data_IF_613537606347
#
_entry.id   IF_613537606347
#
_cell.length_a   1.000
_cell.length_b   1.000
_cell.length_c   1.000
_cell.angle_alpha   90.00
_cell.angle_beta   90.00
_cell.angle_gamma   90.00
#
_symmetry.space_group_name_H-M   'P 1'
#
loop_
_entity.id
_entity.type
_entity.pdbx_description
1 polymer ?
#
# COMPACT_ATOMS: atom_id res chain seq x y z
N UNK A 1 -35.06 -6.37 4.58
CA UNK A 1 -36.17 -6.57 4.92
C UNK A 1 -37.63 -7.22 3.51
N UNK A 2 -37.74 -8.65 3.83
CA UNK A 2 -38.16 -9.15 2.81
C UNK A 2 -39.60 -10.42 4.12
N UNK A 3 -40.65 -9.34 4.72
CA UNK A 3 -41.88 -10.33 4.77
C UNK A 3 -42.78 -11.06 3.67
N UNK A 4 -42.99 -12.29 3.77
CA UNK A 4 -43.22 -13.55 3.15
C UNK A 4 -44.26 -13.68 3.76
N UNK A 5 -45.72 -13.31 4.14
CA UNK A 5 -46.68 -13.88 4.16
C UNK A 5 -47.45 -14.61 3.58
N UNK A 6 -47.79 -15.96 3.73
CA UNK A 6 -48.73 -16.77 2.97
C UNK A 6 -49.69 -17.79 3.89
N UNK A 7 -50.92 -17.37 3.70
CA UNK A 7 -52.09 -17.87 4.53
C UNK A 7 -52.21 -19.57 4.31
N UNK A 8 -52.97 -20.52 4.89
CA UNK A 8 -53.66 -21.37 4.65
C UNK A 8 -54.53 -21.86 5.78
N UNK A 9 -55.78 -22.83 5.36
CA UNK A 9 -56.89 -22.31 6.30
C UNK A 9 -56.89 -23.92 7.02
N UNK A 10 -57.82 -23.52 8.04
CA UNK A 10 -58.43 -24.97 8.78
C UNK A 10 -59.15 -25.97 7.66
N UNK A 11 -58.63 -27.49 7.93
CA UNK A 11 -59.71 -28.38 7.53
C UNK A 11 -59.26 -29.44 8.64
N UNK A 12 -60.26 -28.81 9.70
CA UNK A 12 -60.37 -30.24 10.62
C UNK A 12 -61.69 -31.12 10.61
N UNK A 13 -61.51 -32.34 9.29
CA UNK A 13 -62.52 -33.38 9.02
C UNK A 13 -63.04 -33.96 9.79
N UNK A 14 -64.02 -34.00 10.93
CA UNK A 14 -64.00 -34.97 11.92
C UNK A 14 -65.54 -35.86 11.24
N UNK A 15 -64.98 -36.48 10.43
CA UNK A 15 -65.60 -37.97 10.14
C UNK A 15 -66.11 -38.95 11.02
N UNK A 16 -67.21 -38.91 11.19
CA UNK A 16 -68.54 -39.25 11.99
C UNK A 16 -68.36 -40.92 11.33
N UNK A 17 -67.64 -42.24 12.42
CA UNK A 17 -67.97 -43.58 11.36
C UNK A 17 -68.63 -44.06 13.36
N UNK A 18 -69.62 -44.65 13.49
CA UNK A 18 -70.47 -44.96 14.36
C UNK A 18 -69.83 -46.67 13.96
N UNK A 19 -69.51 -47.34 15.16
CA UNK A 19 -69.44 -48.23 15.46
C UNK A 19 -69.25 -48.68 17.20
N UNK A 20 -69.64 -49.64 17.66
CA UNK A 20 -70.16 -49.71 19.38
C UNK A 20 -68.87 -50.32 19.87
N UNK A 21 -67.57 -49.44 20.16
CA UNK A 21 -66.99 -49.58 21.33
C UNK A 21 -67.01 -48.77 22.47
N UNK A 22 -67.16 -49.07 23.74
CA UNK A 22 -67.05 -48.20 25.02
C UNK A 22 -66.30 -46.94 24.91
N UNK A 23 -67.06 -45.26 25.34
CA UNK A 23 -66.17 -44.58 25.15
C UNK A 23 -65.13 -44.55 25.74
N UNK A 24 -64.97 -45.22 26.59
CA UNK A 24 -63.39 -45.33 27.96
C UNK A 24 -62.38 -45.73 26.52
N UNK A 25 -62.32 -46.72 25.60
CA UNK A 25 -61.83 -47.55 24.69
C UNK A 25 -61.25 -46.45 23.55
N UNK A 26 -62.11 -45.62 22.93
CA UNK A 26 -61.96 -44.23 22.08
C UNK A 26 -61.50 -43.46 22.66
N UNK A 27 -61.71 -43.13 23.77
CA UNK A 27 -60.69 -42.12 24.65
C UNK A 27 -59.05 -42.60 24.98
N UNK A 28 -58.91 -44.03 25.50
CA UNK A 28 -58.15 -44.67 25.12
C UNK A 28 -56.86 -44.56 24.00
N UNK A 29 -57.89 -44.34 23.05
CA UNK A 29 -56.96 -44.88 21.30
C UNK A 29 -56.53 -43.32 21.39
N UNK A 30 -57.36 -42.43 21.51
CA UNK A 30 -56.75 -41.23 21.24
C UNK A 30 -55.75 -40.70 22.03
N UNK A 31 -55.47 -40.76 23.53
CA UNK A 31 -54.42 -40.13 24.42
C UNK A 31 -53.19 -41.23 23.97
N UNK A 32 -53.42 -42.51 23.20
CA UNK A 32 -52.17 -43.09 22.89
C UNK A 32 -51.67 -42.66 21.50
N UNK A 33 -52.54 -42.25 20.66
CA UNK A 33 -52.55 -41.74 19.72
C UNK A 33 -51.98 -40.12 19.64
N UNK A 34 -52.17 -39.65 20.69
CA UNK A 34 -51.53 -38.16 20.82
C UNK A 34 -50.35 -38.26 21.87
N UNK A 35 -50.14 -39.48 22.43
CA UNK A 35 -48.79 -39.60 23.04
C UNK A 35 -47.78 -39.87 21.98
N UNK A 36 -47.96 -41.16 21.41
CA UNK A 36 -47.04 -41.51 20.04
C UNK A 36 -46.69 -40.07 19.46
N UNK A 37 -47.94 -39.27 19.06
CA UNK A 37 -47.68 -38.19 17.82
C UNK A 37 -46.54 -36.59 19.00
N UNK A 38 -46.86 -36.90 20.31
CA UNK A 38 -45.47 -36.21 20.99
C UNK A 38 -44.62 -36.78 21.12
N UNK A 39 -44.37 -37.87 21.07
CA UNK A 39 -42.69 -38.63 21.06
C UNK A 39 -42.66 -38.35 20.08
N UNK A 40 -43.11 -38.38 19.05
CA UNK A 40 -42.68 -38.46 17.32
C UNK A 40 -42.44 -36.69 17.21
N UNK A 41 -43.61 -35.89 17.83
CA UNK A 41 -42.70 -34.62 17.55
C UNK A 41 -41.61 -34.28 18.54
N UNK A 42 -41.55 -34.83 19.80
CA UNK A 42 -40.05 -34.67 20.74
C UNK A 42 -38.51 -35.44 19.67
N UNK A 43 -38.86 -35.94 19.05
CA UNK A 43 -37.85 -36.92 18.52
C UNK A 43 -37.20 -35.83 16.97
N UNK A 44 -38.44 -35.84 16.31
CA UNK A 44 -38.22 -34.82 15.29
C UNK A 44 -37.58 -33.50 15.82
N UNK A 45 -38.07 -33.30 16.76
CA UNK A 45 -37.16 -31.82 17.29
C UNK A 45 -36.08 -31.96 18.00
N UNK A 46 -35.49 -33.02 18.64
CA UNK A 46 -34.21 -33.20 18.74
C UNK A 46 -33.81 -33.45 17.86
N UNK A 47 -33.86 -34.12 16.90
CA UNK A 47 -33.40 -34.14 15.53
C UNK A 47 -33.05 -33.44 14.85
N UNK A 48 -34.07 -32.13 14.74
CA UNK A 48 -33.50 -30.79 14.33
C UNK A 48 -32.72 -30.14 15.20
N UNK A 49 -32.69 -29.81 16.32
CA UNK A 49 -31.80 -29.29 17.67
C UNK A 49 -30.36 -29.65 16.94
N UNK A 50 -29.98 -31.35 16.69
CA UNK A 50 -28.60 -31.63 16.17
C UNK A 50 -28.26 -30.78 14.69
N UNK A 51 -29.32 -31.13 13.88
CA UNK A 51 -28.89 -30.78 12.52
C UNK A 51 -28.84 -29.04 12.47
N UNK A 52 -29.25 -28.20 13.27
CA UNK A 52 -29.21 -26.97 13.69
C UNK A 52 -27.83 -26.82 14.31
N UNK A 53 -27.19 -27.16 15.46
CA UNK A 53 -26.31 -27.26 15.57
C UNK A 53 -25.06 -27.54 14.96
N UNK A 54 -25.00 -28.61 13.71
CA UNK A 54 -24.21 -29.28 13.59
C UNK A 54 -23.65 -28.16 12.17
N UNK A 55 -24.97 -27.68 11.33
CA UNK A 55 -24.72 -25.96 10.55
C UNK A 55 -23.91 -25.48 10.87
N UNK A 56 -24.56 -24.70 11.70
CA UNK A 56 -23.53 -23.53 12.94
C UNK A 56 -22.33 -23.89 13.23
N UNK A 57 -22.50 -25.36 13.90
CA UNK A 57 -20.85 -25.52 13.65
C UNK A 57 -19.95 -25.52 12.75
N UNK A 58 -20.35 -25.89 11.62
CA UNK A 58 -19.82 -26.04 10.11
C UNK A 58 -19.83 -24.43 9.68
N UNK A 59 -20.70 -23.70 9.88
CA UNK A 59 -20.56 -22.66 9.21
C UNK A 59 -19.61 -21.59 10.23
N UNK A 60 -19.45 -21.88 11.27
CA UNK A 60 -18.20 -21.27 12.03
C UNK A 60 -16.48 -21.64 11.58
N UNK A 61 -16.91 -22.99 11.77
CA UNK A 61 -15.49 -22.97 11.06
C UNK A 61 -15.28 -22.41 9.80
N UNK A 62 -15.91 -22.70 8.83
CA UNK A 62 -15.76 -22.35 7.44
C UNK A 62 -15.34 -20.78 7.39
N UNK A 63 -16.06 -19.83 8.07
CA UNK A 63 -16.40 -18.77 8.68
C UNK A 63 -14.72 -17.97 8.99
N UNK A 64 -14.14 -19.13 10.21
CA UNK A 64 -12.69 -18.86 10.73
C UNK A 64 -11.83 -19.12 9.63
N UNK A 65 -12.35 -20.26 8.93
CA UNK A 65 -11.07 -20.60 7.71
C UNK A 65 -10.85 -19.82 6.68
N UNK A 66 -11.79 -19.09 6.39
CA UNK A 66 -12.32 -18.13 5.60
C UNK A 66 -11.13 -16.33 6.09
N UNK A 67 -11.55 -16.35 7.01
CA UNK A 67 -11.04 -14.76 7.71
C UNK A 67 -9.68 -15.37 8.16
N UNK A 68 -9.37 -16.30 8.53
CA UNK A 68 -7.75 -17.08 9.04
C UNK A 68 -6.91 -16.87 8.07
N UNK A 69 -7.78 -17.10 6.03
CA UNK A 69 -7.42 -17.31 4.72
C UNK A 69 -7.20 -15.80 4.18
N UNK A 70 -7.76 -14.99 4.24
CA UNK A 70 -8.41 -13.35 3.99
C UNK A 70 -6.92 -12.68 5.05
N UNK A 71 -6.47 -13.02 6.28
CA UNK A 71 -5.51 -12.26 7.04
C UNK A 71 -4.25 -12.75 6.85
N UNK A 72 -3.99 -13.70 5.73
CA UNK A 72 -3.07 -14.11 5.30
C UNK A 72 -2.32 -13.70 4.15
N UNK A 73 -3.83 -13.67 3.50
CA UNK A 73 -3.39 -12.99 1.95
C UNK A 73 -3.03 -11.18 2.30
N UNK A 74 -3.99 -10.81 3.17
CA UNK A 74 -4.04 -9.34 3.80
C UNK A 74 -2.53 -8.88 4.47
N UNK A 75 -1.58 -9.87 5.10
CA UNK A 75 -0.35 -9.91 5.83
C UNK A 75 0.22 -10.05 4.71
N UNK A 76 0.61 -11.03 3.62
CA UNK A 76 1.16 -11.35 2.31
C UNK A 76 1.47 -9.80 1.83
N UNK A 77 0.63 -9.13 1.37
CA UNK A 77 0.14 -8.58 0.45
C UNK A 77 0.64 -6.58 1.05
N UNK A 78 0.89 -6.75 2.64
CA UNK A 78 1.58 -6.23 3.21
C UNK A 78 2.84 -5.76 3.14
N UNK A 79 3.26 -6.99 3.36
CA UNK A 79 4.80 -7.45 3.47
C UNK A 79 4.73 -7.53 1.73
N UNK A 80 4.90 -7.65 0.59
CA UNK A 80 5.03 -7.25 -0.53
C UNK A 80 5.16 -5.79 -0.72
N UNK A 81 4.06 -5.05 -0.32
CA UNK A 81 3.87 -3.87 -0.40
C UNK A 81 5.51 -3.11 0.67
N UNK A 82 5.70 -3.41 1.60
CA UNK A 82 6.55 -2.96 2.23
C UNK A 82 7.90 -3.18 1.80
N UNK A 83 8.12 -4.62 1.27
CA UNK A 83 9.45 -4.79 0.06
C UNK A 83 9.68 -3.68 -0.84
N UNK A 84 8.51 -3.51 -2.00
CA UNK A 84 8.93 -2.67 -2.94
C UNK A 84 8.95 -1.48 -2.50
N UNK A 85 8.50 -0.94 -1.33
CA UNK A 85 8.43 0.30 -0.49
C UNK A 85 10.27 0.38 -0.69
N UNK A 86 11.20 -0.61 0.99
CA UNK A 86 12.29 -0.50 0.70
C UNK A 86 13.31 -0.65 -0.42
N UNK A 87 12.92 -0.92 -1.74
CA UNK A 87 13.37 -1.42 -2.58
C UNK A 87 14.00 0.05 -3.65
N UNK A 88 12.57 0.85 -3.52
CA UNK A 88 11.79 2.13 -4.29
C UNK A 88 12.99 2.74 -3.57
N UNK A 89 13.03 2.94 -2.05
CA UNK A 89 13.76 3.95 -1.46
C UNK A 89 15.35 3.86 -1.22
N UNK A 90 15.74 2.51 -1.58
CA UNK A 90 17.52 1.99 -2.23
C UNK A 90 17.59 2.45 -3.48
N UNK A 91 16.54 2.33 -4.26
CA UNK A 91 16.94 2.47 -5.96
C UNK A 91 17.31 4.20 -5.54
N UNK A 92 16.32 5.03 -4.98
CA UNK A 92 15.94 6.24 -5.05
C UNK A 92 17.51 7.13 -4.33
N UNK A 93 18.04 6.14 -2.87
CA UNK A 93 19.04 6.75 -2.49
C UNK A 93 20.12 6.38 -3.20
N UNK A 94 20.53 5.15 -4.01
CA UNK A 94 21.52 5.02 -5.22
C UNK A 94 21.29 5.96 -6.41
N UNK A 95 20.13 6.19 -7.08
CA UNK A 95 20.36 7.38 -7.83
C UNK A 95 21.12 9.05 -7.11
N UNK A 96 20.48 9.10 -6.19
CA UNK A 96 21.17 10.64 -5.44
C UNK A 96 22.83 10.34 -5.08
N UNK A 97 23.37 9.01 -5.03
CA UNK A 97 24.65 9.09 -4.59
C UNK A 97 25.52 8.93 -5.89
N UNK A 98 24.70 8.57 -7.20
CA UNK A 98 25.67 8.30 -8.38
C UNK A 98 25.70 9.46 -8.77
N UNK A 99 24.76 10.52 -8.17
CA UNK A 99 24.51 11.85 -9.41
C UNK A 99 25.23 12.82 -8.47
N UNK A 100 25.19 12.47 -6.89
CA UNK A 100 26.32 13.12 -6.26
C UNK A 100 27.89 12.97 -6.02
N UNK A 101 28.20 11.35 -6.66
CA UNK A 101 29.29 11.67 -7.21
C UNK A 101 30.15 12.15 -8.21
N UNK A 102 28.93 11.41 -9.25
CA UNK A 102 29.71 12.12 -10.56
C UNK A 102 29.47 13.66 -10.80
N UNK A 103 28.72 14.56 -9.99
CA UNK A 103 28.49 15.73 -10.05
C UNK A 103 30.20 16.59 -9.31
N UNK A 104 30.06 16.07 -7.71
CA UNK A 104 31.44 16.47 -7.51
C UNK A 104 32.75 15.75 -8.05
N UNK A 105 32.67 15.16 -8.74
CA UNK A 105 33.90 14.74 -9.84
C UNK A 105 34.64 16.13 -10.74
N UNK A 106 33.21 16.70 -11.18
CA UNK A 106 32.97 17.57 -12.23
C UNK A 106 33.72 18.64 -11.77
N UNK A 107 32.72 19.27 -10.61
CA UNK A 107 33.13 20.05 -9.63
C UNK A 107 34.40 20.03 -9.16
N UNK A 108 35.26 19.17 -8.99
CA UNK A 108 36.38 18.58 -8.48
C UNK A 108 37.67 19.45 -10.02
N UNK A 109 37.28 18.81 -10.82
CA UNK A 109 37.98 18.89 -12.02
C UNK A 109 37.84 20.35 -12.35
N UNK A 110 36.46 20.88 -12.29
CA UNK A 110 36.38 22.58 -12.95
C UNK A 110 37.02 23.77 -11.75
N UNK A 111 37.41 22.85 -10.62
CA UNK A 111 38.03 24.03 -9.97
C UNK A 111 39.52 23.95 -10.13
N UNK A 112 40.17 22.78 -9.97
CA UNK A 112 41.35 22.55 -10.51
C UNK A 112 41.61 23.67 -12.34
N UNK A 113 40.54 23.60 -12.85
CA UNK A 113 40.54 24.41 -14.09
C UNK A 113 40.85 25.92 -13.33
N UNK A 114 39.48 26.29 -12.59
CA UNK A 114 39.93 28.10 -11.92
C UNK A 114 41.03 27.75 -11.34
N UNK A 115 41.98 26.77 -10.68
CA UNK A 115 43.20 27.58 -10.12
C UNK A 115 44.21 27.16 -11.60
N UNK A 116 44.34 26.87 -12.22
CA UNK A 116 45.25 26.96 -13.70
C UNK A 116 44.89 28.84 -14.23
N UNK A 117 43.25 28.77 -14.30
CA UNK A 117 42.92 29.72 -15.05
C UNK A 117 43.55 31.26 -14.14
N UNK A 118 43.22 31.25 -13.11
CA UNK A 118 43.82 32.08 -12.25
C UNK A 118 45.02 32.79 -11.80
N UNK A 119 46.08 31.51 -12.25
CA UNK A 119 47.72 31.36 -12.93
C UNK A 119 48.07 32.03 -14.23
N UNK A 120 46.99 31.66 -15.27
CA UNK A 120 47.45 32.33 -16.42
C UNK A 120 46.69 34.23 -16.73
N UNK A 121 45.55 34.22 -15.51
CA UNK A 121 44.83 35.38 -15.72
C UNK A 121 45.43 36.49 -14.74
N UNK A 122 46.32 36.02 -14.07
CA UNK A 122 47.29 37.00 -13.25
C UNK A 122 48.34 37.69 -14.07
N UNK A 123 48.83 36.45 -15.38
CA UNK A 123 49.81 37.43 -16.01
C UNK A 123 49.34 38.07 -17.65
N UNK A 124 48.22 38.35 -17.77
CA UNK A 124 47.30 38.41 -18.77
C UNK A 124 46.70 39.78 -18.48
N UNK A 125 46.07 39.82 -17.12
CA UNK A 125 45.02 40.78 -17.11
C UNK A 125 45.41 41.74 -15.83
N UNK A 126 44.64 43.17 -15.97
CA UNK A 126 44.46 43.25 -14.32
C UNK A 126 44.37 42.79 -13.04
N UNK A 127 44.82 43.54 -11.99
CA UNK A 127 44.40 42.87 -10.48
C UNK A 127 42.80 42.46 -10.96
N UNK A 128 42.33 43.25 -10.72
CA UNK A 128 41.23 44.58 -10.35
C UNK A 128 40.08 43.08 -11.35
N UNK A 129 40.38 42.64 -12.63
CA UNK A 129 39.76 41.82 -13.63
C UNK A 129 39.76 40.30 -13.15
N UNK A 130 41.02 40.01 -12.71
CA UNK A 130 41.09 38.69 -11.89
C UNK A 130 40.50 38.57 -10.65
N UNK A 131 40.72 39.35 -9.78
CA UNK A 131 39.97 39.54 -8.55
C UNK A 131 37.92 39.04 -9.22
N UNK A 132 37.81 39.96 -9.96
CA UNK A 132 36.12 39.59 -10.63
C UNK A 132 35.95 38.44 -10.89
N UNK A 133 37.30 38.31 -11.96
CA UNK A 133 36.67 36.34 -12.33
C UNK A 133 36.67 35.73 -11.40
N UNK A 134 37.29 35.39 -10.69
CA UNK A 134 37.93 34.65 -9.44
C UNK A 134 36.58 34.52 -8.68
N UNK A 135 36.16 35.48 -8.42
CA UNK A 135 34.76 35.73 -7.63
C UNK A 135 33.50 35.49 -8.25
N UNK A 136 33.57 35.28 -9.68
CA UNK A 136 32.00 35.12 -10.39
C UNK A 136 32.54 33.51 -10.38
N UNK A 137 33.51 32.56 -10.83
CA UNK A 137 33.71 31.44 -10.73
C UNK A 137 33.50 31.11 -9.39
N UNK A 138 33.96 31.39 -7.64
CA UNK A 138 33.57 31.41 -7.01
C UNK A 138 31.92 31.10 -6.51
N UNK A 139 31.52 31.88 -6.91
CA UNK A 139 29.87 32.31 -6.78
C UNK A 139 28.94 31.29 -7.58
N UNK A 140 29.84 30.59 -8.92
CA UNK A 140 28.76 29.69 -9.53
C UNK A 140 29.08 28.22 -8.99
N UNK A 141 30.58 28.02 -8.74
CA UNK A 141 30.90 26.69 -7.70
C UNK A 141 29.97 26.65 -6.20
N UNK A 142 29.92 27.59 -6.08
CA UNK A 142 28.94 28.08 -4.46
C UNK A 142 27.50 27.17 -4.81
N UNK A 143 27.18 27.65 -6.31
CA UNK A 143 25.92 27.47 -6.46
C UNK A 143 25.78 26.30 -6.95
N UNK A 144 26.56 25.69 -7.43
CA UNK A 144 26.71 23.99 -8.03
C UNK A 144 26.46 23.08 -6.16
N UNK A 145 27.61 23.38 -5.21
CA UNK A 145 27.17 23.06 -3.72
C UNK A 145 26.33 23.17 -3.39
N UNK A 146 25.44 24.27 -2.97
CA UNK A 146 24.04 24.43 -2.57
C UNK A 146 23.18 23.29 -3.61
N UNK A 147 23.19 23.38 -5.26
CA UNK A 147 22.08 22.09 -5.20
C UNK A 147 22.74 20.95 -5.30
N UNK A 148 23.52 20.35 -4.92
CA UNK A 148 23.69 19.36 -4.27
C UNK A 148 23.23 18.87 -3.16
N UNK A 149 22.95 20.13 -2.33
CA UNK A 149 22.45 19.52 -0.95
C UNK A 149 20.84 19.51 -1.56
N UNK A 150 20.28 20.43 -2.52
CA UNK A 150 18.92 20.53 -2.41
C UNK A 150 18.49 18.89 -3.40
N UNK A 151 19.51 18.26 -3.72
CA UNK A 151 19.33 16.78 -4.07
C UNK A 151 19.69 15.67 -2.57
N UNK A 152 20.36 16.49 -1.78
CA UNK A 152 20.31 15.10 -0.22
C UNK A 152 19.09 15.02 0.03
N UNK A 153 18.52 16.42 -0.22
CA UNK A 153 16.74 16.37 0.19
C UNK A 153 15.24 16.32 -0.74
N UNK A 154 15.95 15.57 -2.40
CA UNK A 154 15.22 15.30 -3.20
C UNK A 154 14.19 13.98 -2.80
N UNK A 155 13.06 14.00 -3.24
CA UNK A 155 12.46 12.97 -3.03
C UNK A 155 12.10 12.20 -4.39
N UNK A 156 11.08 10.93 -4.69
CA UNK A 156 11.05 10.44 -6.11
C UNK A 156 10.25 11.23 -7.04
N UNK A 157 9.06 11.89 -6.13
CA UNK A 157 8.65 13.05 -7.39
C UNK A 157 9.84 14.18 -7.81
N UNK A 158 10.21 14.62 -7.43
CA UNK A 158 11.32 15.88 -7.45
C UNK A 158 12.85 15.62 -8.07
N UNK A 159 13.03 14.25 -7.93
CA UNK A 159 14.42 14.27 -8.14
C UNK A 159 14.78 14.30 -9.52
N UNK A 160 14.15 14.27 -10.71
CA UNK A 160 14.46 14.72 -12.30
C UNK A 160 14.78 16.29 -12.23
N UNK A 161 13.43 16.96 -11.10
CA UNK A 161 13.91 18.48 -11.54
C UNK A 161 15.00 19.16 -10.84
N UNK A 162 14.94 17.98 -9.27
CA UNK A 162 16.77 18.56 -8.57
C UNK A 162 18.01 17.96 -9.71
N UNK A 163 17.74 17.38 -10.24
CA UNK A 163 18.59 16.52 -10.84
C UNK A 163 19.16 17.74 -12.40
N UNK A 164 18.16 18.25 -13.29
CA UNK A 164 18.28 18.95 -14.25
C UNK A 164 18.33 20.49 -13.87
N UNK A 165 18.09 20.64 -12.37
CA UNK A 165 19.06 22.00 -12.03
C UNK A 165 20.12 21.51 -11.11
N UNK A 166 21.09 20.88 -11.06
CA UNK A 166 22.53 20.87 -10.74
C UNK A 166 22.78 20.57 -12.15
N UNK A 167 22.23 19.53 -13.10
CA UNK A 167 23.49 19.89 -14.32
C UNK A 167 23.34 21.42 -15.02
N UNK A 168 22.30 21.95 -14.72
CA UNK A 168 22.51 23.28 -15.32
C UNK A 168 23.65 24.61 -14.78
N UNK A 169 23.61 24.00 -13.42
CA UNK A 169 24.65 24.83 -12.57
C UNK A 169 26.15 24.48 -12.94
N UNK A 170 26.15 22.90 -13.41
CA UNK A 170 27.03 22.79 -13.29
C UNK A 170 27.86 22.77 -14.76
N UNK A 171 27.02 23.13 -15.84
CA UNK A 171 27.13 23.68 -17.49
C UNK A 171 27.31 25.09 -17.24
N UNK A 172 26.63 25.46 -16.33
CA UNK A 172 26.82 27.35 -16.24
C UNK A 172 28.26 27.47 -15.31
N UNK A 173 28.89 26.89 -14.42
CA UNK A 173 30.31 27.00 -14.33
C UNK A 173 30.96 26.89 -15.38
N UNK A 174 30.98 25.43 -15.75
CA UNK A 174 31.85 25.11 -17.24
C UNK A 174 31.76 26.23 -18.35
N UNK A 175 30.79 26.63 -18.52
CA UNK A 175 30.81 27.83 -19.31
C UNK A 175 31.62 28.62 -19.28
N UNK A 176 30.92 29.37 -17.85
CA UNK A 176 31.91 30.52 -17.34
C UNK A 176 33.61 30.06 -17.45
N UNK A 177 34.12 29.05 -16.79
CA UNK A 177 36.04 28.71 -17.41
C UNK A 177 35.60 28.81 -18.52
N UNK A 178 35.23 28.05 -19.81
CA UNK A 178 35.47 28.15 -21.32
C UNK A 178 35.60 29.66 -21.46
N UNK A 179 34.58 30.40 -21.53
CA UNK A 179 34.93 31.73 -21.61
C UNK A 179 36.05 32.67 -20.67
N UNK A 180 35.83 32.53 -19.83
CA UNK A 180 37.39 33.04 -18.88
C UNK A 180 38.57 32.23 -19.79
N UNK A 181 38.83 31.06 -20.29
CA UNK A 181 40.12 30.66 -21.23
C UNK A 181 40.22 31.37 -22.22
N UNK A 182 39.53 31.98 -22.57
CA UNK A 182 39.26 32.54 -23.82
C UNK A 182 39.72 34.23 -23.45
N UNK A 183 39.46 34.57 -22.80
CA UNK A 183 40.11 36.15 -22.54
C UNK A 183 41.10 36.10 -21.61
N UNK A 184 41.85 34.98 -21.39
CA UNK A 184 43.28 34.80 -20.88
C UNK A 184 44.48 34.40 -21.85
#
# INVERSE_FOLDING_TARGET
MLTVRTFLPIAIVMSVCAGCESPSDAQAKAERAQQEAQQKAAEVANELDKKVAEIDQRAERETDKALREAAQKLNNAAVDAQEKTVEAQAELSKAREDLRASTTRKVEDLEKDVAELRAKAEKKMSKVEVDRLVKELQDKSEAVRRSLRDLDAATSTNLDEVKKGVDQRVEELDRAIQDAKRRV
#
